data_IF_788970206676
#
_entry.id   IF_788970206676
#
_cell.length_a   1.000
_cell.length_b   1.000
_cell.length_c   1.000
_cell.angle_alpha   90.00
_cell.angle_beta   90.00
_cell.angle_gamma   90.00
#
_symmetry.space_group_name_H-M   'P 1'
#
loop_
_entity.id
_entity.type
_entity.pdbx_description
1 polymer ?
#
# COMPACT_ATOMS: atom_id res chain seq x y z
N UNK A 1 0.11 -16.25 13.34
CA UNK A 1 0.41 -17.90 13.31
C UNK A 1 1.23 -18.21 11.95
N UNK A 2 2.43 -18.46 12.10
CA UNK A 2 2.94 -19.85 11.26
C UNK A 2 2.42 -20.88 10.77
N UNK A 3 2.61 -21.34 9.85
CA UNK A 3 2.19 -22.20 9.10
C UNK A 3 2.30 -23.66 9.89
N UNK A 4 3.54 -23.51 10.76
CA UNK A 4 3.89 -24.92 11.92
C UNK A 4 3.16 -24.52 12.82
N UNK A 5 2.77 -23.36 13.31
CA UNK A 5 2.19 -22.97 14.72
C UNK A 5 0.78 -23.35 14.71
N UNK A 6 0.50 -23.07 12.95
CA UNK A 6 -1.12 -23.14 12.83
C UNK A 6 -1.53 -24.42 13.08
N UNK A 7 -0.69 -25.30 12.33
CA UNK A 7 -0.64 -26.82 12.46
C UNK A 7 -0.55 -27.65 13.89
N UNK A 8 -0.09 -27.03 15.08
CA UNK A 8 -0.12 -27.66 16.08
C UNK A 8 -1.42 -26.75 16.83
N UNK A 9 -1.55 -25.76 16.32
CA UNK A 9 -2.71 -25.63 16.83
C UNK A 9 -4.35 -25.88 16.40
N UNK A 10 -4.06 -26.28 15.39
CA UNK A 10 -5.61 -27.51 14.18
C UNK A 10 -5.53 -28.57 15.19
N UNK A 11 -4.28 -29.42 15.84
CA UNK A 11 -5.05 -30.52 16.02
C UNK A 11 -5.47 -30.30 17.58
N UNK A 12 -4.82 -29.73 18.34
CA UNK A 12 -5.61 -28.65 19.43
C UNK A 12 -7.13 -28.19 19.30
N UNK A 13 -7.74 -27.52 18.37
CA UNK A 13 -8.65 -26.71 17.93
C UNK A 13 -9.92 -27.40 18.98
N UNK A 14 -9.67 -28.41 18.97
CA UNK A 14 -11.22 -29.00 19.53
C UNK A 14 -11.08 -28.76 21.18
N UNK A 15 -10.16 -28.12 21.66
CA UNK A 15 -10.18 -27.61 22.97
C UNK A 15 -10.34 -26.34 23.34
N UNK A 16 -10.62 -25.90 22.10
CA UNK A 16 -10.69 -24.07 21.91
C UNK A 16 -12.21 -23.85 21.41
N UNK A 17 -13.26 -24.11 21.89
CA UNK A 17 -14.52 -23.76 21.34
C UNK A 17 -14.84 -22.35 21.02
N UNK A 18 -15.18 -21.98 19.92
CA UNK A 18 -15.44 -20.69 19.31
C UNK A 18 -14.49 -19.82 18.34
N UNK A 19 -13.62 -20.83 18.31
CA UNK A 19 -11.71 -20.37 17.97
C UNK A 19 -11.92 -20.78 16.48
N UNK A 20 -11.56 -20.13 15.41
CA UNK A 20 -11.50 -20.43 13.91
C UNK A 20 -10.34 -20.32 13.72
N UNK A 21 -9.88 -20.56 12.41
CA UNK A 21 -8.68 -20.54 11.82
C UNK A 21 -8.84 -19.53 10.54
N UNK A 22 -8.73 -18.37 10.65
CA UNK A 22 -8.90 -18.15 9.22
C UNK A 22 -7.49 -17.42 8.39
N UNK A 23 -7.51 -17.94 7.40
CA UNK A 23 -5.92 -17.48 6.24
C UNK A 23 -6.34 -16.00 5.61
N UNK A 24 -5.18 -15.58 5.93
CA UNK A 24 -5.12 -14.25 5.60
C UNK A 24 -4.07 -14.45 4.44
N UNK A 25 -4.03 -13.40 3.18
CA UNK A 25 -2.94 -12.77 2.30
C UNK A 25 -2.25 -12.02 3.21
N UNK A 26 -0.61 -12.34 2.61
CA UNK A 26 0.59 -10.68 3.55
C UNK A 26 1.16 -10.56 2.07
N UNK A 27 1.33 -9.54 2.15
CA UNK A 27 1.86 -8.82 0.76
C UNK A 27 3.38 -9.10 1.03
N UNK A 28 3.77 -9.29 -0.11
CA UNK A 28 5.07 -9.73 -0.43
C UNK A 28 6.13 -9.11 -1.55
N UNK A 29 7.09 -8.40 -0.73
CA UNK A 29 7.78 -7.60 -1.75
C UNK A 29 8.83 -8.32 -2.53
N UNK A 30 9.18 -7.97 -3.83
CA UNK A 30 10.33 -9.40 -4.50
C UNK A 30 11.38 -7.88 -3.85
N UNK A 31 11.63 -6.63 -4.10
CA UNK A 31 12.49 -5.46 -3.17
C UNK A 31 12.53 -4.81 -1.94
N UNK A 32 13.48 -4.46 -1.60
CA UNK A 32 13.60 -3.32 -0.19
C UNK A 32 13.78 -1.90 -1.10
N UNK A 33 12.97 -1.85 -1.65
CA UNK A 33 12.37 -0.43 -2.76
C UNK A 33 11.39 0.31 -2.25
N UNK A 34 11.38 1.40 -3.13
CA UNK A 34 10.02 1.78 -3.56
C UNK A 34 8.75 2.23 -2.67
N UNK A 35 9.38 1.66 -1.07
CA UNK A 35 8.31 1.90 0.07
C UNK A 35 7.23 3.21 -0.18
N UNK A 36 7.84 4.64 -0.40
CA UNK A 36 6.91 5.36 -0.41
C UNK A 36 6.17 5.48 -1.60
N UNK A 37 6.53 5.24 -2.67
CA UNK A 37 5.64 5.00 -4.03
C UNK A 37 4.37 4.03 -3.99
N UNK A 38 5.04 2.71 -3.64
CA UNK A 38 3.92 1.56 -3.37
C UNK A 38 3.10 2.18 -1.95
N UNK A 39 3.59 2.13 -1.21
CA UNK A 39 2.29 2.55 0.13
C UNK A 39 2.79 1.46 0.83
N UNK A 40 1.45 1.27 1.85
CA UNK A 40 1.50 0.07 2.49
C UNK A 40 0.00 -0.08 2.80
N UNK A 41 0.28 -1.31 3.18
CA UNK A 41 -1.15 -1.69 3.72
C UNK A 41 -1.59 -2.15 5.35
N UNK A 42 -2.96 -1.85 5.97
CA UNK A 42 -2.77 -1.79 7.12
C UNK A 42 -4.78 -2.06 7.97
N UNK A 43 -5.03 -2.62 8.90
CA UNK A 43 -6.12 -3.14 9.03
C UNK A 43 -7.47 -2.16 9.02
N UNK A 44 -8.27 -2.11 9.00
CA UNK A 44 -9.33 -1.46 7.64
C UNK A 44 -9.97 -0.51 9.81
N UNK A 45 -9.59 0.74 9.53
CA UNK A 45 -10.35 1.47 11.00
C UNK A 45 -11.73 1.68 11.10
N UNK A 46 -12.29 1.74 11.97
CA UNK A 46 -13.82 2.40 12.32
C UNK A 46 -14.52 3.49 11.67
N UNK A 47 -13.50 4.30 11.37
CA UNK A 47 -13.55 5.25 10.36
C UNK A 47 -13.75 5.13 8.94
N UNK A 48 -12.56 4.38 8.53
CA UNK A 48 -12.82 3.76 6.60
C UNK A 48 -14.12 3.04 6.71
N UNK A 49 -14.44 2.24 8.32
CA UNK A 49 -15.45 1.28 7.72
C UNK A 49 -16.92 2.46 7.13
N UNK A 50 -16.65 3.45 8.04
CA UNK A 50 -17.72 4.08 8.52
C UNK A 50 -18.10 5.26 6.82
N UNK A 51 -16.87 5.34 5.94
CA UNK A 51 -16.65 5.89 5.01
C UNK A 51 -16.92 5.06 3.89
N UNK A 52 -17.21 3.84 3.91
CA UNK A 52 -17.33 2.59 2.52
C UNK A 52 -18.55 2.78 2.55
N UNK A 53 -19.35 3.31 1.41
CA UNK A 53 -20.59 3.65 0.76
C UNK A 53 -20.96 2.01 0.41
N UNK A 54 -20.29 1.01 0.17
CA UNK A 54 -20.35 0.16 -0.71
C UNK A 54 -20.64 -1.27 0.03
N UNK A 55 -19.92 -0.32 1.52
CA UNK A 55 -19.90 -1.68 2.54
C UNK A 55 -18.95 -2.88 2.08
N UNK A 56 -17.93 -3.17 1.35
CA UNK A 56 -17.15 -4.06 1.23
C UNK A 56 -16.42 -4.59 2.67
N UNK A 57 -15.80 -3.36 3.50
CA UNK A 57 -14.97 -3.63 4.38
C UNK A 57 -15.70 -3.83 5.72
N UNK A 58 -15.30 -5.48 6.10
CA UNK A 58 -15.50 -5.46 7.90
C UNK A 58 -14.42 -5.40 9.00
N UNK A 59 -14.48 -5.70 9.98
CA UNK A 59 -13.64 -5.37 10.88
C UNK A 59 -12.74 -6.70 10.72
N UNK A 60 -11.43 -6.39 10.73
CA UNK A 60 -9.73 -7.15 10.40
C UNK A 60 -9.92 -7.50 8.82
N UNK A 61 -10.09 -6.75 7.88
CA UNK A 61 -9.73 -6.56 6.62
C UNK A 61 -8.79 -5.62 6.56
N UNK A 62 -7.86 -5.93 5.85
CA UNK A 62 -6.88 -4.46 5.05
C UNK A 62 -7.33 -4.16 3.91
N UNK A 63 -6.74 -2.85 4.19
CA UNK A 63 -6.79 -1.60 3.42
C UNK A 63 -5.74 -0.74 2.50
N UNK A 64 -5.58 -0.62 1.50
CA UNK A 64 -4.26 0.25 1.32
C UNK A 64 -4.70 1.86 1.90
N UNK A 65 -3.22 1.80 2.97
CA UNK A 65 -3.50 3.23 3.84
C UNK A 65 -2.93 4.54 2.99
N UNK A 66 -1.92 4.06 2.02
CA UNK A 66 -0.51 4.97 1.57
C UNK A 66 -0.36 4.33 0.01
N UNK A 67 0.37 5.66 -0.76
CA UNK A 67 0.89 5.29 -2.38
C UNK A 67 -0.06 4.32 -2.96
N UNK A 68 0.31 3.63 -4.31
CA UNK A 68 -0.30 2.86 -4.39
C UNK A 68 -1.08 2.21 -3.95
N UNK A 69 -1.50 1.34 -3.06
CA UNK A 69 -1.92 0.39 -2.66
C UNK A 69 -3.46 1.33 -1.88
N UNK A 70 -3.44 2.31 -1.48
CA UNK A 70 -4.36 3.16 -1.53
C UNK A 70 -5.30 3.57 -2.81
N UNK A 71 -4.27 4.28 -3.37
CA UNK A 71 -4.97 4.49 -4.77
C UNK A 71 -5.14 4.21 -5.84
N UNK A 72 -5.45 2.70 -5.82
CA UNK A 72 -5.95 1.77 -6.80
C UNK A 72 -6.37 0.80 -5.82
N UNK A 73 -6.63 0.62 -4.50
CA UNK A 73 -7.65 -0.03 -3.84
C UNK A 73 -8.56 -0.70 -3.97
N UNK A 74 -9.05 -0.12 -4.86
CA UNK A 74 -10.51 -0.77 -5.82
C UNK A 74 -10.34 -1.92 -6.52
N UNK A 75 -9.05 -2.01 -7.26
CA UNK A 75 -8.91 -2.41 -8.49
C UNK A 75 -7.53 -4.02 -8.10
N UNK A 76 -7.14 -3.69 -6.39
CA UNK A 76 -6.07 -4.47 -6.07
C UNK A 76 -6.80 -5.19 -4.77
N UNK A 77 -8.04 -4.82 -4.27
CA UNK A 77 -8.94 -5.54 -3.64
C UNK A 77 -9.42 -6.86 -4.11
N UNK A 78 -10.08 -7.12 -4.71
CA UNK A 78 -10.51 -7.80 -5.44
C UNK A 78 -12.21 -8.33 -4.96
N UNK A 79 -13.01 -9.35 -5.28
CA UNK A 79 -13.95 -9.60 -4.57
C UNK A 79 -14.21 -10.24 -3.65
N UNK A 80 -15.17 -10.32 -2.48
CA UNK A 80 -15.18 -11.27 -1.64
C UNK A 80 -15.73 -12.68 -2.00
N UNK A 81 -15.56 -13.92 -1.96
CA UNK A 81 -16.23 -15.35 -1.92
C UNK A 81 -17.28 -15.32 -0.37
N UNK A 82 -18.31 -15.73 -0.90
CA UNK A 82 -19.21 -16.00 0.01
C UNK A 82 -19.78 -17.68 0.27
N UNK A 83 -19.54 -18.22 1.52
CA UNK A 83 -19.75 -19.88 1.51
C UNK A 83 -20.62 -19.69 2.51
N UNK A 84 -21.85 -20.52 2.53
CA UNK A 84 -22.83 -20.85 3.55
C UNK A 84 -22.93 -21.77 4.07
N UNK A 85 -22.44 -21.90 4.83
CA UNK A 85 -21.91 -23.56 5.79
C UNK A 85 -23.17 -23.73 6.82
N UNK A 86 -23.61 -24.89 6.44
CA UNK A 86 -24.77 -25.92 7.27
C UNK A 86 -23.99 -25.82 9.06
N UNK A 87 -24.43 -25.74 9.94
CA UNK A 87 -23.93 -25.63 11.68
C UNK A 87 -24.69 -26.96 12.44
N UNK A 88 -24.38 -27.90 12.71
CA UNK A 88 -25.28 -28.29 13.83
C UNK A 88 -25.56 -27.54 15.33
N UNK A 89 -26.52 -28.23 15.92
CA UNK A 89 -26.79 -27.62 17.15
C UNK A 89 -24.96 -27.33 18.34
N UNK A 90 -23.89 -28.19 17.90
CA UNK A 90 -22.80 -28.10 18.28
C UNK A 90 -21.66 -27.16 17.78
N UNK A 91 -22.36 -26.69 16.62
CA UNK A 91 -21.54 -25.60 16.15
C UNK A 91 -20.54 -25.97 14.94
N UNK A 92 -20.37 -27.41 14.97
CA UNK A 92 -19.73 -28.25 13.67
C UNK A 92 -20.51 -28.23 12.40
N UNK A 93 -19.47 -27.92 11.53
CA UNK A 93 -19.93 -27.84 9.98
C UNK A 93 -20.10 -28.90 9.46
N UNK A 94 -21.29 -29.26 8.49
CA UNK A 94 -22.34 -30.70 8.39
C UNK A 94 -22.08 -30.78 6.54
N UNK A 95 -21.37 -29.21 6.27
CA UNK A 95 -21.33 -29.31 4.86
C UNK A 95 -21.66 -27.82 4.38
N UNK A 96 -22.07 -27.64 3.25
CA UNK A 96 -22.70 -26.43 2.49
C UNK A 96 -23.78 -26.38 2.41
N UNK A 97 -24.55 -25.54 2.53
CA UNK A 97 -26.53 -25.22 2.26
C UNK A 97 -26.48 -25.51 0.84
N UNK A 98 -27.77 -26.16 0.44
CA UNK A 98 -27.64 -26.90 -1.01
C UNK A 98 -26.69 -26.91 -1.81
N UNK A 99 -25.27 -28.23 -1.47
CA UNK A 99 -24.79 -28.29 -1.81
C UNK A 99 -23.72 -27.20 -2.36
N UNK A 100 -23.85 -26.00 -1.94
CA UNK A 100 -23.12 -24.62 -2.56
C UNK A 100 -23.93 -24.25 -3.42
N UNK A 101 -24.66 -24.58 -3.95
CA UNK A 101 -25.29 -23.59 -4.77
C UNK A 101 -25.21 -21.73 -4.96
N UNK A 102 -25.64 -21.86 -3.68
CA UNK A 102 -25.53 -20.10 -3.16
C UNK A 102 -24.21 -19.50 -2.48
N UNK A 103 -23.16 -20.18 -2.93
CA UNK A 103 -21.59 -20.59 -2.82
C UNK A 103 -21.33 -18.94 -3.88
N UNK A 104 -20.53 -18.00 -3.61
CA UNK A 104 -19.95 -17.20 -4.78
C UNK A 104 -18.57 -17.21 -4.26
N UNK A 105 -17.77 -17.74 -5.51
CA UNK A 105 -15.91 -17.95 -5.06
C UNK A 105 -15.30 -16.29 -5.08
N UNK A 106 -14.78 -16.68 -4.62
CA UNK A 106 -13.56 -15.26 -4.53
C UNK A 106 -13.05 -14.47 -5.78
N UNK A 107 -13.01 -13.29 -5.96
CA UNK A 107 -12.53 -13.06 -7.86
C UNK A 107 -11.15 -12.42 -6.78
N UNK A 108 -9.97 -12.70 -7.42
CA UNK A 108 -9.03 -11.82 -6.76
C UNK A 108 -8.75 -10.37 -7.75
N UNK A 109 -8.07 -9.51 -7.11
CA UNK A 109 -7.77 -8.04 -7.68
C UNK A 109 -6.90 -8.57 -8.87
N UNK A 110 -7.12 -7.26 -9.41
CA UNK A 110 -6.28 -6.67 -10.69
C UNK A 110 -4.79 -6.70 -10.71
N UNK A 111 -3.74 -7.37 -11.61
CA UNK A 111 -2.76 -6.88 -11.14
C UNK A 111 -2.30 -5.50 -11.94
N UNK A 112 -1.41 -4.96 -11.30
CA UNK A 112 -1.16 -3.49 -11.72
C UNK A 112 0.14 -3.12 -12.10
N UNK A 113 0.45 -2.82 -13.28
CA UNK A 113 1.60 -2.41 -14.13
C UNK A 113 1.53 -0.65 -13.57
N UNK A 114 3.26 -0.59 -12.88
CA UNK A 114 3.53 0.67 -12.69
C UNK A 114 4.46 0.82 -14.00
N UNK A 115 5.02 2.49 -14.36
CA UNK A 115 5.83 2.68 -14.92
C UNK A 115 7.11 3.20 -14.33
N UNK A 116 6.94 2.65 -13.01
CA UNK A 116 8.12 2.79 -11.76
C UNK A 116 9.35 1.94 -12.69
N UNK A 117 10.66 2.42 -12.87
CA UNK A 117 11.99 1.65 -13.59
C UNK A 117 12.85 1.55 -12.33
N UNK A 118 12.83 0.04 -11.33
CA UNK A 118 13.24 -0.95 -10.23
C UNK A 118 14.46 -0.43 -10.06
N UNK A 119 15.38 -0.54 -11.08
CA UNK A 119 16.65 -0.50 -11.27
C UNK A 119 17.00 1.12 -11.36
N UNK A 120 16.50 1.96 -11.50
CA UNK A 120 16.67 3.00 -11.23
C UNK A 120 16.10 4.08 -9.95
N UNK A 121 14.79 3.09 -9.25
CA UNK A 121 14.30 3.47 -8.31
C UNK A 121 15.76 2.98 -6.88
N UNK A 122 16.32 1.81 -7.28
CA UNK A 122 17.03 1.22 -6.22
C UNK A 122 18.26 1.99 -6.50
N UNK A 123 18.89 2.36 -7.47
CA UNK A 123 19.86 3.31 -8.00
C UNK A 123 19.62 4.82 -7.19
N UNK A 124 18.71 5.44 -7.17
CA UNK A 124 18.38 6.82 -5.97
C UNK A 124 18.25 6.73 -5.26
N UNK A 125 17.74 5.53 -4.37
CA UNK A 125 17.50 5.06 -2.71
C UNK A 125 19.11 4.46 -2.58
N UNK A 126 20.21 4.60 -3.16
CA UNK A 126 21.36 3.68 -2.39
C UNK A 126 22.13 5.55 -3.10
N UNK A 127 22.06 6.43 -3.63
CA UNK A 127 22.04 7.97 -3.57
C UNK A 127 22.62 8.46 -2.94
N UNK A 128 20.81 8.78 -2.29
CA UNK A 128 20.38 9.45 -1.12
C UNK A 128 20.73 8.58 0.38
N UNK A 129 21.54 7.75 0.30
CA UNK A 129 21.99 6.82 1.54
C UNK A 129 22.78 7.69 1.97
N UNK A 130 22.40 7.88 3.99
CA UNK A 130 23.18 8.63 4.22
C UNK A 130 22.59 10.31 4.13
N UNK A 131 21.38 10.66 2.93
CA UNK A 131 21.12 12.37 3.04
C UNK A 131 19.68 12.40 3.19
N UNK A 132 19.29 13.35 3.60
CA UNK A 132 17.72 13.77 3.47
C UNK A 132 17.26 14.69 2.24
N UNK A 133 16.36 14.06 1.54
CA UNK A 133 15.95 14.56 0.15
C UNK A 133 15.35 13.68 -0.22
N UNK A 134 14.82 14.00 -1.62
CA UNK A 134 14.30 13.41 -2.76
C UNK A 134 15.09 13.37 -4.07
N UNK A 135 14.80 11.87 -4.72
CA UNK A 135 15.01 12.32 -6.48
C UNK A 135 13.57 11.92 -6.95
N UNK A 136 13.31 12.85 -8.17
CA UNK A 136 12.19 12.26 -8.87
C UNK A 136 12.12 12.23 -10.48
N UNK A 137 11.90 11.40 -11.20
CA UNK A 137 12.59 11.53 -12.99
C UNK A 137 11.19 11.10 -13.17
N UNK A 138 10.68 11.62 -14.36
CA UNK A 138 9.45 12.15 -14.64
C UNK A 138 9.79 11.90 -16.74
N UNK A 139 9.18 10.98 -17.46
CA UNK A 139 9.21 10.76 -18.82
C UNK A 139 8.49 12.57 -19.40
N UNK A 140 9.27 13.36 -19.88
CA UNK A 140 8.70 14.58 -20.43
C UNK A 140 7.39 14.59 -21.41
N UNK A 141 7.40 13.32 -22.05
CA UNK A 141 6.31 12.80 -23.49
C UNK A 141 5.28 12.26 -22.66
N UNK A 142 5.47 11.55 -21.73
CA UNK A 142 4.27 11.01 -21.55
C UNK A 142 4.07 11.10 -20.10
N UNK A 143 4.79 11.89 -19.14
CA UNK A 143 4.45 12.34 -18.04
C UNK A 143 4.94 10.75 -17.15
N UNK A 144 4.97 9.73 -17.29
CA UNK A 144 5.13 8.58 -16.30
C UNK A 144 6.43 8.53 -15.66
N UNK A 145 6.41 8.38 -14.12
CA UNK A 145 6.86 8.52 -13.44
C UNK A 145 8.05 7.32 -13.21
N UNK A 146 9.65 7.50 -13.77
CA UNK A 146 10.02 6.55 -13.40
C UNK A 146 10.86 6.39 -12.17
N UNK A 147 10.81 7.07 -11.29
CA UNK A 147 11.33 6.82 -10.32
C UNK A 147 10.58 7.99 -9.18
N UNK A 148 10.90 7.31 -7.63
CA UNK A 148 10.05 8.69 -6.99
C UNK A 148 10.90 8.14 -5.55
N UNK A 149 11.70 8.65 -5.04
CA UNK A 149 12.82 8.43 -3.97
C UNK A 149 12.87 9.72 -3.20
N UNK A 150 12.31 8.92 -1.32
CA UNK A 150 12.29 9.82 -0.75
C UNK A 150 13.38 9.06 0.39
N UNK A 151 14.47 9.92 1.13
CA UNK A 151 14.87 9.97 2.34
C UNK A 151 15.07 10.35 3.09
N UNK A 152 15.15 9.87 4.37
CA UNK A 152 15.38 8.80 4.79
C UNK A 152 13.77 7.82 4.19
N UNK A 153 14.17 6.71 3.57
CA UNK A 153 13.53 5.56 3.64
C UNK A 153 13.27 4.63 4.92
N UNK A 154 12.57 3.68 4.38
CA UNK A 154 12.35 2.55 5.06
C UNK A 154 12.25 1.18 4.01
N UNK A 155 12.27 0.01 4.97
CA UNK A 155 12.02 -1.33 4.11
C UNK A 155 10.91 -1.77 4.07
N UNK A 156 9.82 -1.67 3.01
CA UNK A 156 9.15 -2.32 2.78
C UNK A 156 8.26 -3.19 3.61
N UNK A 157 9.08 -4.25 4.33
CA UNK A 157 9.23 -5.77 5.09
C UNK A 157 8.54 -4.87 6.01
N UNK A 158 9.09 -3.81 6.96
CA UNK A 158 8.77 -3.60 8.18
C UNK A 158 6.99 -3.02 8.14
N UNK A 159 6.37 -3.18 7.25
CA UNK A 159 4.99 -2.39 7.32
C UNK A 159 4.52 -3.73 6.69
N UNK A 160 4.58 -5.23 7.18
CA UNK A 160 3.74 -6.36 6.59
C UNK A 160 3.77 -6.71 8.00
N UNK A 161 2.43 -8.16 8.49
CA UNK A 161 2.45 -8.68 9.17
C UNK A 161 2.50 -8.55 10.35
N UNK A 162 2.85 -9.66 11.81
CA UNK A 162 1.93 -8.92 12.84
C UNK A 162 3.15 -8.06 13.63
N UNK A 163 4.35 -7.62 13.25
CA UNK A 163 5.39 -6.13 13.75
C UNK A 163 5.29 -5.35 12.78
N UNK A 164 4.23 -4.68 12.42
CA UNK A 164 3.84 -3.81 11.32
C UNK A 164 3.39 -2.66 12.75
N UNK A 165 2.37 -2.77 13.38
CA UNK A 165 1.85 -1.58 14.44
C UNK A 165 2.94 -1.13 15.16
N UNK A 166 4.26 -2.10 15.31
CA UNK A 166 5.08 -1.91 16.32
C UNK A 166 6.46 -1.29 15.81
N UNK A 167 6.87 -1.57 14.18
CA UNK A 167 7.60 -1.17 13.68
C UNK A 167 7.01 0.37 12.92
N UNK A 168 5.76 0.53 12.95
CA UNK A 168 5.20 1.74 12.55
C UNK A 168 5.43 2.97 13.50
N UNK A 169 4.92 2.57 14.74
CA UNK A 169 5.54 4.09 15.48
C UNK A 169 6.89 3.61 15.76
N UNK A 170 7.76 2.75 15.56
CA UNK A 170 9.25 2.85 15.65
C UNK A 170 9.47 4.32 14.72
N UNK A 171 9.06 3.88 13.16
CA UNK A 171 9.51 4.64 12.33
C UNK A 171 8.55 6.28 12.26
N UNK A 172 7.45 6.12 13.23
CA UNK A 172 6.88 7.44 13.68
C UNK A 172 7.71 8.21 14.69
N UNK A 173 8.19 7.65 15.34
CA UNK A 173 9.18 8.49 16.87
C UNK A 173 10.30 8.42 16.19
N UNK A 174 11.40 8.06 14.96
CA UNK A 174 12.79 8.45 14.10
C UNK A 174 12.26 9.94 13.83
N UNK A 175 13.29 10.59 14.97
CA UNK A 175 13.55 12.25 14.38
C UNK A 175 14.08 12.37 13.10
N UNK A 176 13.73 11.32 12.32
CA UNK A 176 14.98 11.65 10.79
C UNK A 176 13.59 12.04 9.79
N UNK A 177 12.21 10.94 10.70
CA UNK A 177 11.19 11.00 9.59
C UNK A 177 11.22 10.16 8.33
N UNK A 178 11.29 9.00 8.44
CA UNK A 178 11.29 7.60 7.61
C UNK A 178 10.01 7.81 6.81
N UNK A 179 9.09 8.15 7.34
CA UNK A 179 7.97 7.44 6.96
C UNK A 179 6.89 9.27 6.01
N UNK A 180 8.17 10.32 6.14
CA UNK A 180 7.33 11.04 5.24
C UNK A 180 7.81 10.85 3.90
N UNK A 181 6.95 11.23 2.55
CA UNK A 181 6.97 11.11 1.70
C UNK A 181 7.58 12.70 1.06
N UNK A 182 9.22 12.64 1.14
CA UNK A 182 9.80 14.49 1.00
C UNK A 182 9.48 14.49 -1.06
N UNK A 183 9.47 13.55 -1.53
CA UNK A 183 9.07 13.41 -3.13
C UNK A 183 7.47 14.57 -3.25
N UNK A 184 6.40 14.10 -2.22
CA UNK A 184 5.11 14.84 -2.79
C UNK A 184 5.21 15.86 -1.87
N UNK A 185 5.18 16.11 -0.46
CA UNK A 185 4.88 15.90 0.84
C UNK A 185 6.38 17.13 1.43
N UNK A 186 7.92 17.15 0.85
CA UNK A 186 8.86 18.18 1.15
C UNK A 186 7.91 19.54 0.40
N UNK A 187 8.24 20.57 1.55
CA UNK A 187 8.29 21.95 1.19
C UNK A 187 9.85 22.69 1.01
N UNK A 188 10.25 22.80 -0.25
CA UNK A 188 11.76 23.37 0.12
C UNK A 188 11.77 24.63 -0.97
N UNK A 189 12.40 25.62 -0.73
CA UNK A 189 12.61 26.94 -1.79
C UNK A 189 12.89 26.41 -2.91
N UNK A 190 12.31 26.53 -3.76
CA UNK A 190 12.68 26.14 -5.50
C UNK A 190 14.18 26.96 -5.90
N UNK A 191 14.23 27.97 -5.60
CA UNK A 191 15.19 28.72 -5.83
C UNK A 191 15.11 28.80 -7.46
N UNK A 192 16.37 28.59 -8.28
CA UNK A 192 16.21 28.92 -9.40
C UNK A 192 15.63 28.28 -10.59
N UNK A 193 14.92 26.91 -9.95
CA UNK A 193 13.79 26.33 -10.71
C UNK A 193 12.97 26.75 -10.84
N UNK A 194 12.40 27.51 -9.61
CA UNK A 194 10.95 28.30 -10.15
C UNK A 194 10.86 29.74 -11.39
N UNK A 195 12.33 29.71 -12.02
CA UNK A 195 12.26 30.56 -13.16
C UNK A 195 11.92 30.14 -14.48
N UNK A 196 11.56 28.54 -14.51
CA UNK A 196 11.10 28.37 -15.44
C UNK A 196 9.56 28.22 -15.52
N UNK A 197 8.88 27.89 -14.72
CA UNK A 197 7.53 28.86 -14.30
C UNK A 197 7.63 29.86 -14.74
N UNK A 198 7.90 30.79 -14.54
CA UNK A 198 8.02 32.40 -14.52
C UNK A 198 8.34 32.47 -15.94
N UNK A 199 9.36 32.04 -16.42
CA UNK A 199 8.93 32.17 -18.02
C UNK A 199 7.88 31.90 -18.64
N UNK A 200 7.50 30.51 -18.38
CA UNK A 200 6.42 30.21 -19.08
C UNK A 200 5.14 31.08 -18.65
N UNK A 201 5.14 32.13 -17.78
CA UNK A 201 4.01 32.18 -17.20
C UNK A 201 3.70 34.23 -18.30
N UNK A 202 5.10 34.29 -18.38
CA UNK A 202 5.44 35.73 -18.89
C UNK A 202 5.36 35.52 -20.00
N UNK A 203 5.58 34.04 -20.59
CA UNK A 203 5.40 33.84 -21.93
C UNK A 203 3.29 33.90 -22.51
N UNK A 204 2.89 33.37 -21.62
CA UNK A 204 1.05 33.29 -21.35
C UNK A 204 0.75 34.76 -21.41
N UNK A 205 1.37 35.59 -20.84
CA UNK A 205 0.88 36.75 -20.19
C UNK A 205 1.28 37.64 -21.34
N UNK A 206 2.29 37.32 -22.27
CA UNK A 206 2.66 38.13 -23.04
C UNK A 206 3.90 38.96 -23.05
N UNK A 207 4.22 39.06 -21.77
CA UNK A 207 5.09 40.08 -21.26
C UNK A 207 6.72 39.54 -21.38
N UNK A 208 6.56 38.38 -22.30
CA UNK A 208 8.05 38.21 -23.15
C UNK A 208 7.84 37.67 -24.35
N UNK A 209 8.96 37.26 -24.97
CA UNK A 209 9.25 36.76 -26.39
C UNK A 209 10.20 35.36 -26.10
N UNK A 210 9.87 34.46 -27.27
CA UNK A 210 10.67 33.55 -26.86
C UNK A 210 12.59 33.56 -27.52
N UNK A 211 12.37 34.69 -28.07
CA UNK A 211 13.56 35.79 -28.38
C UNK A 211 14.12 36.42 -27.37
N UNK A 212 13.54 36.79 -26.19
CA UNK A 212 13.72 37.88 -25.52
C UNK A 212 12.74 38.82 -25.43
N UNK A 213 13.05 39.70 -23.71
CA UNK A 213 12.59 41.14 -24.32
C UNK A 213 12.75 41.97 -24.69
#
# INVERSE_FOLDING_TARGET
LSAEECGVFLEKLFKFRGFYIQRRTIRQYSYDAAAHALGDIGEVSAKEMEADEEGYYIRGDYVGKLGVEKSYEKYLRGEKGIEILLRDAHGRIQGHYMDGEYDRPSVPGKNLTLSLDIDLQMLGERLLKNKIGSIVAIEPETGEILCLVSSPNYDPHLMIGRQRGKNHLMLQRDKMKPLLNRALMGVYPPGSTFKTAQGLTFLQEGIGTEQGP
#
